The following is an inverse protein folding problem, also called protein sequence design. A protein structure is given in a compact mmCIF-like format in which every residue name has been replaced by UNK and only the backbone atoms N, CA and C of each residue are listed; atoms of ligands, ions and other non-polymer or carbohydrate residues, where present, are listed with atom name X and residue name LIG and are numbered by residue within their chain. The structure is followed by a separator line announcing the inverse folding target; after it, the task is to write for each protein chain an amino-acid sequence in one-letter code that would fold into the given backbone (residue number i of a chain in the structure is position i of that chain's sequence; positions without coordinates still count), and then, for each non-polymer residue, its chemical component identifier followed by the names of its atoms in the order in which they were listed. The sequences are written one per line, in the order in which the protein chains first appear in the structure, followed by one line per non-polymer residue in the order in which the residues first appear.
data_IF_552122483469
#
_entry.id   IF_552122483469
#
_cell.length_a   1.000
_cell.length_b   1.000
_cell.length_c   1.000
_cell.angle_alpha   90.00
_cell.angle_beta   90.00
_cell.angle_gamma   90.00
#
_symmetry.space_group_name_H-M   'P 1'
#
loop_
_entity.id
_entity.type
_entity.pdbx_description
1 polymer ?
#
# COMPACT_ATOMS: atom_id res chain seq x y z
N UNK A 1 -12.05 -14.73 16.37
CA UNK A 1 -12.18 -14.79 15.05
C UNK A 1 -11.84 -13.80 13.99
N UNK A 2 -10.87 -12.69 14.04
CA UNK A 2 -10.94 -11.94 13.04
C UNK A 2 -10.23 -12.86 11.93
N UNK A 3 -10.69 -12.93 10.42
CA UNK A 3 -11.22 -11.61 9.64
C UNK A 3 -9.63 -11.63 8.90
N UNK A 4 -9.00 -12.73 8.29
CA UNK A 4 -7.62 -11.82 7.33
C UNK A 4 -8.81 -12.71 6.18
N UNK A 5 -9.09 -11.31 5.23
CA UNK A 5 -10.14 -11.12 4.14
C UNK A 5 -8.44 -11.95 3.08
N UNK A 6 -8.84 -12.80 2.73
CA UNK A 6 -7.84 -13.24 1.54
C UNK A 6 -8.04 -12.96 0.51
N UNK A 7 -9.64 -12.65 0.28
CA UNK A 7 -10.66 -12.33 -0.55
C UNK A 7 -9.61 -10.48 -0.67
N UNK A 8 -9.50 -10.02 0.17
CA UNK A 8 -9.21 -8.71 0.68
C UNK A 8 -7.79 -8.56 -1.05
N UNK A 9 -6.92 -9.39 -1.16
CA UNK A 9 -6.00 -9.90 -2.10
C UNK A 9 -6.18 -10.57 -3.09
N UNK A 10 -7.68 -11.41 -3.39
CA UNK A 10 -8.12 -11.45 -4.88
C UNK A 10 -7.48 -10.42 -5.66
N UNK A 11 -6.60 -9.87 -6.50
CA UNK A 11 -6.01 -9.34 -7.51
C UNK A 11 -7.18 -9.19 -7.77
N UNK A 12 -8.01 -7.84 -7.87
CA UNK A 12 -9.43 -7.54 -8.89
C UNK A 12 -9.12 -7.99 -10.46
N UNK A 13 -9.49 -8.97 -10.89
CA UNK A 13 -9.27 -9.09 -12.41
C UNK A 13 -9.93 -8.32 -13.04
N UNK A 14 -8.88 -6.79 -13.01
CA UNK A 14 -9.03 -5.79 -14.28
C UNK A 14 -8.45 -6.12 -15.14
N UNK A 15 -9.32 -6.30 -15.87
CA UNK A 15 -8.85 -5.91 -17.43
C UNK A 15 -8.11 -4.38 -17.93
N UNK A 16 -7.36 -4.52 -17.74
CA UNK A 16 -5.78 -3.40 -18.59
C UNK A 16 -5.33 -2.21 -17.70
N UNK A 17 -4.24 -1.47 -18.38
CA UNK A 17 -3.74 -1.83 -19.68
C UNK A 17 -2.21 -1.74 -19.33
N UNK A 18 -1.78 -3.22 -19.45
CA UNK A 18 -0.72 -4.19 -19.03
C UNK A 18 0.33 -3.23 -19.52
N UNK A 19 0.24 -2.46 -21.08
CA UNK A 19 1.47 -2.33 -21.44
C UNK A 19 2.28 -1.00 -21.23
N UNK A 20 1.47 -0.09 -20.61
CA UNK A 20 1.92 1.06 -20.33
C UNK A 20 2.95 0.96 -19.00
N UNK A 21 2.50 0.16 -17.64
CA UNK A 21 3.43 0.02 -17.28
C UNK A 21 4.77 -0.90 -17.20
N UNK A 22 4.43 -1.96 -17.93
CA UNK A 22 5.31 -2.58 -18.68
C UNK A 22 6.71 -1.70 -19.11
N UNK A 23 6.25 -0.95 -20.22
CA UNK A 23 6.57 -0.02 -21.79
C UNK A 23 7.71 0.65 -20.26
N UNK A 24 7.08 1.35 -19.51
CA UNK A 24 7.77 2.02 -18.39
C UNK A 24 9.01 1.28 -17.47
N UNK A 25 8.60 -0.05 -16.99
CA UNK A 25 9.24 -0.60 -16.05
C UNK A 25 10.55 -1.36 -16.72
N UNK A 26 10.06 -2.61 -17.73
CA UNK A 26 10.78 -2.75 -18.56
C UNK A 26 12.21 -2.62 -18.75
N UNK A 27 12.91 -1.88 -19.77
CA UNK A 27 13.71 -1.20 -20.32
C UNK A 27 14.05 -0.60 -18.68
N UNK A 28 13.83 -0.63 -17.69
CA UNK A 28 14.76 -0.15 -16.48
C UNK A 28 15.25 -1.52 -15.66
N UNK A 29 14.02 -2.26 -15.73
CA UNK A 29 14.93 -3.69 -15.27
C UNK A 29 15.72 -4.23 -16.17
N UNK A 30 15.83 -4.41 -17.53
CA UNK A 30 16.57 -4.44 -18.45
C UNK A 30 18.07 -4.08 -18.31
N UNK A 31 17.92 -2.89 -17.94
CA UNK A 31 19.63 -1.61 -17.60
C UNK A 31 19.58 -1.87 -16.59
N UNK A 32 19.57 -2.86 -15.29
CA UNK A 32 19.92 -2.72 -14.20
C UNK A 32 19.27 -1.76 -13.01
N UNK A 33 18.28 -0.79 -13.48
CA UNK A 33 18.01 0.48 -12.85
C UNK A 33 16.65 0.05 -12.17
N UNK A 34 16.66 -0.44 -10.89
CA UNK A 34 15.97 -1.30 -10.15
C UNK A 34 15.03 0.07 -9.46
N UNK A 35 15.77 0.68 -8.66
CA UNK A 35 15.81 1.86 -7.84
C UNK A 35 14.56 2.70 -9.19
N UNK A 36 14.87 3.17 -9.72
CA UNK A 36 14.05 4.06 -10.71
C UNK A 36 13.13 3.24 -11.27
N UNK A 37 12.93 1.62 -11.92
CA UNK A 37 11.85 1.18 -12.04
C UNK A 37 11.07 0.76 -10.96
N UNK A 38 11.22 0.80 -9.75
CA UNK A 38 10.30 0.86 -8.44
C UNK A 38 9.75 2.00 -8.06
N UNK A 39 10.27 3.23 -8.70
CA UNK A 39 9.73 4.37 -8.67
C UNK A 39 8.45 4.41 -9.41
N UNK A 40 8.38 3.90 -10.56
CA UNK A 40 7.29 3.89 -11.77
C UNK A 40 6.20 2.71 -11.40
N UNK A 41 7.01 1.81 -10.50
CA UNK A 41 5.97 1.10 -9.83
C UNK A 41 4.64 1.61 -8.97
N UNK A 42 5.67 2.23 -8.10
CA UNK A 42 5.17 3.21 -6.61
C UNK A 42 4.12 4.45 -7.32
N UNK A 43 4.58 4.98 -8.55
CA UNK A 43 3.78 6.29 -9.23
C UNK A 43 2.35 5.59 -9.60
N UNK A 44 2.46 4.42 -10.52
CA UNK A 44 1.02 3.86 -10.83
C UNK A 44 0.54 3.27 -9.23
N UNK A 45 0.79 2.26 -8.53
CA UNK A 45 -0.28 2.29 -7.31
C UNK A 45 -0.71 3.30 -6.05
N UNK A 46 -0.09 4.46 -6.69
CA UNK A 46 -0.29 5.91 -5.95
C UNK A 46 -1.78 6.27 -6.68
N UNK A 47 -1.77 6.24 -8.02
CA UNK A 47 -2.93 6.57 -8.81
C UNK A 47 -3.68 5.63 -9.53
N UNK A 48 -3.59 4.59 -9.64
CA UNK A 48 -4.29 3.43 -10.31
C UNK A 48 -5.00 2.43 -8.98
N UNK A 49 -4.19 2.91 -7.59
CA UNK A 49 -4.53 1.86 -6.50
C UNK A 49 -3.88 0.27 -6.71
N UNK A 50 -4.73 -0.89 -6.32
CA UNK A 50 -4.08 -2.27 -6.18
C UNK A 50 -4.51 -3.03 -7.34
N UNK A 51 -3.62 -2.66 -8.16
CA UNK A 51 -3.48 -3.82 -9.33
C UNK A 51 -2.84 -4.64 -9.12
N UNK A 52 -2.71 -5.65 -9.60
CA UNK A 52 -1.75 -7.27 -9.81
C UNK A 52 -0.75 -6.91 -10.29
N UNK A 53 -0.43 -5.98 -11.58
CA UNK A 53 1.17 -5.87 -12.46
C UNK A 53 1.66 -4.76 -11.49
N UNK A 54 1.44 -4.07 -10.98
CA UNK A 54 2.40 -2.92 -10.13
C UNK A 54 2.94 -3.70 -9.11
N UNK A 55 2.05 -4.82 -8.48
CA UNK A 55 2.34 -5.72 -7.33
C UNK A 55 3.13 -7.19 -7.60
N UNK A 56 3.29 -7.39 -9.04
CA UNK A 56 4.21 -8.47 -9.86
C UNK A 56 5.59 -7.95 -9.93
N UNK A 57 5.48 -6.64 -10.58
CA UNK A 57 6.39 -5.51 -11.11
C UNK A 57 7.53 -5.65 -9.41
N UNK A 58 7.05 -4.95 -8.44
CA UNK A 58 7.30 -4.83 -7.19
C UNK A 58 8.30 -5.97 -6.44
N UNK A 59 7.34 -7.40 -6.54
CA UNK A 59 7.71 -8.68 -6.29
C UNK A 59 9.25 -8.69 -7.21
N UNK A 60 9.47 -8.76 -8.35
CA UNK A 60 10.04 -9.02 -8.96
C UNK A 60 11.72 -8.04 -8.62
N UNK A 61 11.63 -6.71 -8.23
CA UNK A 61 12.17 -5.51 -8.16
C UNK A 61 12.59 -5.68 -7.17
N UNK A 62 11.59 -6.03 -5.64
CA UNK A 62 11.97 -6.19 -4.16
C UNK A 62 12.86 -7.36 -3.99
N UNK A 63 13.11 -8.47 -5.05
CA UNK A 63 13.50 -9.44 -4.81
C UNK A 63 15.20 -9.79 -5.21
N UNK A 64 15.32 -8.37 -5.96
CA UNK A 64 17.06 -8.02 -6.61
C UNK A 64 17.85 -7.90 -5.50
N UNK A 65 19.15 -8.82 -5.48
CA UNK A 65 20.16 -8.80 -4.34
C UNK A 65 20.71 -7.70 -4.58
N UNK A 66 20.92 -6.37 -3.36
CA UNK A 66 21.49 -5.25 -3.49
C UNK A 66 22.99 -5.42 -3.76
N UNK A 67 23.37 -6.34 -4.00
CA UNK A 67 24.76 -6.87 -3.99
C UNK A 67 25.34 -7.11 -5.68
N UNK A 68 24.37 -7.45 -6.52
CA UNK A 68 24.68 -7.99 -7.62
C UNK A 68 25.01 -6.80 -8.61
N UNK A 69 26.10 -7.67 -9.31
CA UNK A 69 26.96 -6.42 -9.67
C UNK A 69 26.31 -5.76 -11.39
N UNK A 70 25.45 -6.51 -11.24
CA UNK A 70 24.67 -5.88 -12.54
C UNK A 70 23.48 -4.91 -11.89
N UNK A 71 23.33 -4.47 -11.18
CA UNK A 71 22.65 -3.36 -11.22
C UNK A 71 22.99 -2.44 -10.69
N UNK A 72 23.28 -1.30 -12.11
CA UNK A 72 23.33 -0.26 -11.89
C UNK A 72 22.64 0.73 -10.67
N UNK A 73 21.50 0.80 -10.47
CA UNK A 73 21.26 1.10 -9.55
C UNK A 73 20.07 0.54 -8.75
N UNK A 74 20.79 -0.24 -7.32
CA UNK A 74 20.12 -0.88 -6.69
C UNK A 74 18.98 -0.68 -5.81
N UNK A 75 17.91 -1.44 -5.83
CA UNK A 75 16.34 -0.76 -4.61
C UNK A 75 17.24 -0.40 -3.27
N UNK A 76 16.70 0.77 -2.84
CA UNK A 76 17.31 1.29 -1.74
C UNK A 76 16.57 0.57 -0.29
N UNK A 77 17.19 0.63 0.78
CA UNK A 77 16.35 0.39 1.96
C UNK A 77 14.88 1.24 2.13
N UNK A 78 14.46 2.41 1.94
CA UNK A 78 13.70 3.67 2.22
C UNK A 78 12.68 2.81 1.42
N UNK A 79 13.27 2.64 -0.27
CA UNK A 79 12.11 2.21 -1.14
C UNK A 79 11.21 0.52 -0.82
N UNK A 80 12.15 -0.35 -0.10
CA UNK A 80 11.75 -1.83 0.35
C UNK A 80 10.75 -1.24 1.10
N UNK A 81 10.82 -0.67 2.62
CA UNK A 81 10.42 -0.26 3.53
C UNK A 81 8.84 0.89 3.44
N UNK A 82 8.93 0.88 1.78
CA UNK A 82 7.40 2.07 1.40
C UNK A 82 6.37 1.17 1.51
N UNK A 83 5.32 1.67 2.20
CA UNK A 83 4.55 0.89 2.74
C UNK A 83 3.03 0.63 1.60
N UNK A 84 3.31 0.97 0.07
CA UNK A 84 2.40 0.32 -0.67
C UNK A 84 2.59 -1.04 -1.27
N UNK A 85 3.98 -1.51 -0.60
CA UNK A 85 4.24 -3.07 -0.64
C UNK A 85 3.71 -3.97 0.40
N UNK A 86 2.91 -3.28 0.92
CA UNK A 86 2.38 -4.53 2.40
C UNK A 86 1.62 -5.16 1.96
N UNK A 87 0.46 -5.02 1.26
CA UNK A 87 0.05 -6.20 0.59
C UNK A 87 0.71 -7.52 0.27
N UNK A 88 1.97 -7.65 -0.38
CA UNK A 88 2.92 -8.55 -0.81
C UNK A 88 3.79 -9.15 0.28
N UNK A 89 4.32 -8.04 1.09
CA UNK A 89 4.67 -8.59 2.18
C UNK A 89 3.66 -9.63 3.26
N UNK A 90 5.22 -10.29 3.81
CA UNK A 90 4.94 -11.42 4.96
C UNK A 90 5.61 -10.74 5.91
N UNK A 91 5.47 -11.35 7.43
CA UNK A 91 5.24 -10.96 8.26
C UNK A 91 5.94 -12.37 9.47
N UNK A 92 7.00 -12.05 10.39
CA UNK A 92 7.12 -13.22 11.79
C UNK A 92 6.23 -12.99 12.34
N UNK A 93 5.40 -13.56 13.02
CA UNK A 93 4.73 -13.49 14.00
C UNK A 93 5.02 -13.60 15.41
N UNK A 94 6.24 -13.63 15.35
CA UNK A 94 7.17 -13.83 16.25
C UNK A 94 8.72 -12.90 16.57
N UNK A 95 9.56 -12.38 15.30
CA UNK A 95 9.78 -11.41 15.51
C UNK A 95 9.69 -10.21 14.50
N UNK A 96 8.76 -10.09 14.27
CA UNK A 96 8.60 -8.87 13.53
C UNK A 96 8.97 -8.66 11.79
N UNK A 97 9.48 -9.76 12.03
CA UNK A 97 10.92 -9.75 10.50
C UNK A 97 10.01 -9.89 8.83
N UNK A 98 10.13 -8.74 8.30
CA UNK A 98 9.16 -9.40 7.32
C UNK A 98 10.04 -9.27 6.14
N UNK A 99 9.29 -10.29 4.87
CA UNK A 99 9.66 -10.43 3.51
C UNK A 99 8.69 -10.15 2.12
N UNK A 100 8.85 -10.53 1.02
CA UNK A 100 8.54 -10.67 -0.22
C UNK A 100 8.54 -11.81 -0.86
N UNK A 101 7.39 -12.31 -0.12
CA UNK A 101 6.66 -14.27 -0.68
C UNK A 101 7.08 -14.10 -1.84
N UNK A 102 7.50 -15.05 -2.84
CA UNK A 102 7.80 -15.03 -4.47
C UNK A 102 6.49 -15.84 -4.74
N UNK A 103 6.11 -16.90 -4.02
CA UNK A 103 5.01 -17.97 -4.39
C UNK A 103 3.80 -17.44 -5.25
N UNK A 104 3.39 -15.80 -4.87
CA UNK A 104 2.41 -15.46 -5.71
C UNK A 104 2.65 -15.38 -7.30
N UNK A 105 4.08 -15.25 -7.32
CA UNK A 105 4.37 -14.94 -9.06
C UNK A 105 4.66 -16.59 -9.96
N UNK A 106 4.49 -17.75 -9.46
CA UNK A 106 4.57 -18.98 -9.86
C UNK A 106 3.41 -19.67 -9.50
N UNK A 107 2.28 -19.15 -10.25
CA UNK A 107 1.01 -19.94 -10.42
C UNK A 107 0.97 -21.16 -10.84
N UNK A 108 2.26 -21.75 -12.06
CA UNK A 108 2.22 -23.07 -12.64
C UNK A 108 3.43 -23.36 -12.74
N UNK A 109 4.03 -24.06 -10.67
CA UNK A 109 4.94 -24.56 -11.04
C UNK A 109 4.72 -25.71 -9.77
N UNK A 110 4.06 -27.15 -10.54
CA UNK A 110 3.98 -27.74 -9.73
C UNK A 110 5.30 -28.51 -8.48
N UNK A 111 6.76 -28.42 -8.78
CA UNK A 111 7.74 -28.85 -8.60
C UNK A 111 8.51 -27.11 -8.38
N UNK A 112 8.18 -26.62 -7.52
CA UNK A 112 8.98 -25.01 -7.15
C UNK A 112 9.95 -26.19 -6.01
N UNK A 113 11.23 -25.92 -6.56
CA UNK A 113 12.24 -26.43 -5.45
C UNK A 113 12.31 -24.77 -4.88
N UNK A 114 11.63 -24.35 -4.12
CA UNK A 114 12.20 -23.51 -2.59
C UNK A 114 13.67 -23.79 -2.22
N UNK A 115 14.41 -23.22 -2.83
CA UNK A 115 16.07 -23.39 -2.43
C UNK A 115 15.92 -21.99 -1.01
N UNK A 116 14.96 -21.66 -0.48
CA UNK A 116 15.22 -20.60 0.46
C UNK A 116 13.57 -20.61 1.06
N UNK A 117 13.35 -21.05 1.88
CA UNK A 117 11.37 -20.81 2.87
C UNK A 117 12.18 -19.78 3.84
N UNK A 118 12.00 -18.64 3.47
CA UNK A 118 11.98 -17.12 4.18
C UNK A 118 10.80 -17.89 5.23
N UNK A 119 10.75 -18.59 5.60
CA UNK A 119 9.60 -19.06 6.45
C UNK A 119 8.30 -19.77 6.58
N UNK A 120 7.51 -20.33 7.26
CA UNK A 120 6.28 -21.02 7.53
C UNK A 120 4.90 -20.13 7.82
N UNK A 121 3.98 -20.86 6.96
CA UNK A 121 2.62 -20.40 7.29
C UNK A 121 1.67 -21.63 7.78
N UNK A 122 0.24 -20.88 8.91
CA UNK A 122 -0.21 -22.00 8.97
C UNK A 122 -1.08 -21.87 7.93
N UNK A 123 -1.38 -22.53 6.88
CA UNK A 123 -2.57 -22.85 6.21
C UNK A 123 -4.50 -22.75 6.64
N UNK A 124 -4.24 -22.12 8.09
CA UNK A 124 -6.13 -22.30 8.29
C UNK A 124 -5.89 -20.85 9.30
N UNK A 125 -4.73 -20.80 10.14
CA UNK A 125 -5.09 -19.24 10.70
C UNK A 125 -3.73 -18.21 10.35
N UNK A 126 -3.22 -18.57 9.21
CA UNK A 126 -2.08 -17.86 8.87
C UNK A 126 -1.41 -16.93 9.56
N UNK A 127 -1.15 -17.90 10.91
CA UNK A 127 -0.08 -17.49 11.37
C UNK A 127 1.46 -17.91 10.82
N UNK A 128 2.20 -17.24 10.61
CA UNK A 128 3.65 -17.20 10.08
C UNK A 128 4.86 -16.59 10.60
N UNK A 129 5.72 -17.92 10.58
CA UNK A 129 6.82 -17.92 11.28
C UNK A 129 8.36 -17.67 10.07
N UNK A 130 9.12 -16.47 10.38
CA UNK A 130 10.87 -16.63 9.72
C UNK A 130 11.31 -18.32 9.82
N UNK A 131 12.26 -18.68 9.02
CA UNK A 131 12.93 -19.13 9.16
C UNK A 131 14.33 -19.20 10.41
N UNK A 132 14.22 -18.46 11.03
CA UNK A 132 14.73 -18.22 12.15
C UNK A 132 14.34 -18.10 13.89
N UNK A 133 12.67 -18.16 13.47
CA UNK A 133 11.83 -18.21 14.37
C UNK A 133 11.13 -19.82 14.49
N UNK A 134 11.08 -20.87 13.10
CA UNK A 134 10.59 -21.80 13.27
C UNK A 134 11.34 -22.67 13.48
N UNK A 135 10.89 -23.45 14.48
CA UNK A 135 11.54 -24.98 15.46
C UNK A 135 11.90 -26.03 14.59
N UNK A 136 13.06 -26.49 14.47
CA UNK A 136 13.28 -27.75 13.58
C UNK A 136 12.50 -28.21 13.83
N UNK A 137 11.64 -29.14 12.98
CA UNK A 137 10.50 -30.05 13.15
C UNK A 137 9.23 -30.11 13.11
N UNK A 138 8.90 -28.30 13.21
CA UNK A 138 7.85 -27.88 13.64
C UNK A 138 6.73 -28.09 12.51
N UNK A 139 5.71 -28.66 12.62
CA UNK A 139 4.86 -28.92 11.57
C UNK A 139 3.14 -28.42 12.00
N UNK A 140 3.09 -28.02 13.34
CA UNK A 140 1.99 -27.86 13.59
C UNK A 140 1.96 -26.15 13.97
N UNK A 141 1.04 -25.52 13.69
CA UNK A 141 0.39 -24.47 13.78
C UNK A 141 0.62 -24.08 15.75
N UNK A 142 1.65 -22.69 16.03
CA UNK A 142 1.77 -22.75 17.73
C UNK A 142 1.24 -21.79 18.03
N UNK A 143 -0.34 -20.88 17.26
CA UNK A 143 -1.18 -20.28 17.89
C UNK A 143 -1.98 -21.07 18.67
N UNK A 144 -2.52 -20.07 19.27
CA UNK A 144 -2.84 -21.18 20.49
C UNK A 144 -4.56 -21.59 19.69
N UNK A 145 -5.11 -22.67 20.13
CA UNK A 145 -6.01 -23.02 20.09
C UNK A 145 -6.39 -23.79 18.04
N UNK A 146 -5.27 -23.45 17.71
CA UNK A 146 -5.67 -23.82 15.88
C UNK A 146 -4.79 -25.51 15.71
N UNK A 147 -5.65 -25.81 14.88
CA UNK A 147 -5.33 -27.04 14.78
C UNK A 147 -4.63 -27.17 13.39
N UNK A 148 -4.18 -26.28 12.71
CA UNK A 148 -3.38 -26.06 11.43
C UNK A 148 -2.02 -26.38 11.60
N UNK A 149 -1.88 -26.89 10.27
CA UNK A 149 -0.28 -27.37 9.87
C UNK A 149 -0.07 -25.70 9.22
N UNK A 150 1.57 -25.89 9.56
CA UNK A 150 2.92 -25.11 9.49
C UNK A 150 3.05 -25.62 7.50
N UNK A 151 2.42 -24.89 6.58
CA UNK A 151 3.19 -25.40 5.04
C UNK A 151 3.71 -23.77 4.40
N UNK A 152 4.21 -23.95 3.18
CA UNK A 152 4.43 -22.77 2.60
C UNK A 152 3.63 -21.92 2.51
N UNK A 153 4.45 -20.82 2.60
CA UNK A 153 3.34 -19.31 2.60
C UNK A 153 2.57 -19.24 1.59
N UNK A 154 0.96 -19.45 1.52
CA UNK A 154 0.36 -19.10 0.32
C UNK A 154 -0.16 -17.77 -0.11
N UNK A 155 -0.07 -17.02 1.25
CA UNK A 155 -0.30 -15.14 0.77
C UNK A 155 0.59 -14.46 1.75
N UNK A 156 0.56 -13.59 0.97
CA UNK A 156 0.93 -12.44 2.10
C UNK A 156 0.26 -12.07 3.67
N UNK A 157 1.04 -11.96 4.50
CA UNK A 157 0.18 -11.43 5.48
C UNK A 157 -0.33 -9.92 6.12
N UNK A 158 0.74 -9.19 5.01
CA UNK A 158 0.31 -7.74 5.39
C UNK A 158 1.52 -7.31 6.09
N UNK A 159 1.84 -6.13 7.09
CA UNK A 159 2.78 -5.99 7.38
C UNK A 159 3.13 -5.36 8.87
N UNK A 160 3.87 -5.61 10.22
CA UNK A 160 3.43 -5.71 11.28
C UNK A 160 2.41 -4.93 11.85
N UNK A 161 1.09 -5.28 12.99
CA UNK A 161 1.00 -5.01 13.57
C UNK A 161 1.78 -3.97 14.62
N UNK A 162 0.81 -2.67 14.77
CA UNK A 162 1.34 -1.82 15.50
C UNK A 162 2.52 -1.10 15.16
N UNK A 163 3.03 -1.47 14.04
CA UNK A 163 4.20 0.16 13.39
C UNK A 163 3.54 0.47 12.44
N UNK A 164 3.58 1.79 12.37
CA UNK A 164 3.09 2.78 10.88
C UNK A 164 3.77 2.36 9.65
N UNK A 165 3.38 2.04 8.50
CA UNK A 165 3.43 1.94 7.84
C UNK A 165 4.87 2.26 6.90
N UNK A 166 5.36 3.51 7.15
CA UNK A 166 6.51 4.15 7.26
C UNK A 166 6.57 5.13 7.62
N UNK A 167 7.75 6.25 8.14
CA UNK A 167 7.87 7.33 8.89
C UNK A 167 7.55 8.47 7.55
N UNK A 168 6.81 7.73 6.33
CA UNK A 168 6.32 9.09 5.65
C UNK A 168 4.88 9.00 5.61
N UNK A 169 4.00 7.63 5.66
CA UNK A 169 2.76 7.62 5.65
C UNK A 169 2.17 8.78 6.75
N UNK A 170 1.99 10.26 6.29
CA UNK A 170 1.72 11.09 7.38
C UNK A 170 0.69 9.95 8.26
N UNK A 171 0.35 10.79 9.62
CA UNK A 171 -0.83 10.45 10.09
C UNK A 171 -2.32 10.75 9.34
N UNK A 172 -3.23 9.96 9.25
CA UNK A 172 -4.26 10.29 8.80
C UNK A 172 -4.85 11.50 9.46
N UNK A 173 -5.27 12.55 8.54
CA UNK A 173 -5.90 13.80 8.23
C UNK A 173 -7.49 13.63 8.14
N UNK A 174 -7.41 12.84 6.74
CA UNK A 174 -8.95 12.94 6.26
C UNK A 174 -9.41 11.60 5.66
N UNK A 175 -10.55 11.35 5.95
CA UNK A 175 -10.98 10.45 4.65
C UNK A 175 -12.32 10.77 4.61
N UNK A 176 -12.54 10.95 3.23
CA UNK A 176 -13.99 11.72 2.55
C UNK A 176 -14.36 10.01 1.92
N UNK A 177 -15.57 9.78 2.10
CA UNK A 177 -16.60 8.65 1.12
C UNK A 177 -17.46 9.13 0.42
N UNK A 178 -16.98 9.07 -1.23
CA UNK A 178 -18.85 9.08 -1.68
C UNK A 178 -19.10 7.57 -1.70
N UNK A 179 -20.40 7.75 -1.76
CA UNK A 179 -21.53 6.70 -2.02
C UNK A 179 -22.35 7.21 -2.59
N UNK A 180 -23.25 6.05 -3.85
CA UNK A 180 -24.21 5.37 -3.94
C UNK A 180 -24.83 4.30 -3.34
N UNK A 181 -26.38 4.56 -3.25
CA UNK A 181 -27.45 3.93 -2.80
C UNK A 181 -27.12 3.82 -1.65
N UNK A 182 -26.72 3.02 -0.32
CA UNK A 182 -27.50 3.49 1.12
C UNK A 182 -26.27 4.10 1.73
N UNK A 183 -26.32 5.04 3.01
CA UNK A 183 -25.28 5.44 3.52
C UNK A 183 -24.35 4.47 4.43
N UNK A 184 -23.45 5.51 4.87
CA UNK A 184 -22.22 4.74 5.26
C UNK A 184 -22.38 4.94 6.67
N UNK A 185 -23.11 3.87 7.23
CA UNK A 185 -22.94 3.96 9.13
C UNK A 185 -21.82 4.03 9.40
N UNK A 186 -21.21 4.56 10.79
CA UNK A 186 -20.04 4.49 11.63
C UNK A 186 -19.19 2.89 11.76
N UNK A 187 -19.90 2.19 11.86
CA UNK A 187 -18.93 0.60 11.36
C UNK A 187 -19.04 0.22 10.31
N UNK A 188 -19.79 0.72 9.38
CA UNK A 188 -18.82 0.61 7.72
C UNK A 188 -17.96 1.37 7.27
N UNK A 189 -18.45 2.37 7.96
CA UNK A 189 -16.69 3.94 7.62
C UNK A 189 -15.73 3.24 8.38
N UNK A 190 -15.43 2.36 9.91
CA UNK A 190 -14.79 2.13 10.12
C UNK A 190 -14.16 0.82 9.51
N UNK A 191 -14.98 -0.09 9.00
CA UNK A 191 -13.77 -0.90 8.15
C UNK A 191 -14.21 -0.61 6.92
N UNK A 192 -14.18 0.20 6.28
CA UNK A 192 -13.70 1.18 5.50
C UNK A 192 -12.01 1.43 5.25
N UNK A 193 -12.19 2.54 6.30
CA UNK A 193 -10.67 3.29 6.80
C UNK A 193 -10.07 1.91 7.00
N UNK A 194 -10.34 0.77 7.60
CA UNK A 194 -9.88 -0.59 7.97
C UNK A 194 -8.86 -0.96 6.50
N UNK A 195 -9.84 -0.93 5.79
CA UNK A 195 -9.18 -1.94 4.57
C UNK A 195 -8.50 -0.49 3.53
N UNK A 196 -8.85 1.05 3.57
CA UNK A 196 -8.47 1.69 2.45
C UNK A 196 -7.11 2.12 3.50
N UNK A 197 -7.16 2.14 4.89
CA UNK A 197 -5.82 3.26 5.63
C UNK A 197 -5.45 2.11 6.61
N UNK A 198 -5.27 0.44 5.98
CA UNK A 198 -4.86 -0.09 6.65
C UNK A 198 -3.65 0.08 7.50
N UNK A 199 -2.91 1.29 7.02
CA UNK A 199 -1.20 1.41 7.14
C UNK A 199 -0.76 2.81 7.69
N UNK A 200 -2.03 3.90 8.09
CA UNK A 200 -1.91 4.84 8.84
C UNK A 200 -1.84 5.12 9.97
N UNK A 201 -1.52 6.34 10.84
CA UNK A 201 -2.03 6.76 12.14
C UNK A 201 -3.13 7.04 12.30
N UNK A 202 -4.15 6.51 12.69
CA UNK A 202 -5.55 6.56 12.87
C UNK A 202 -5.91 7.92 14.65
N UNK A 203 -5.05 8.26 15.35
CA UNK A 203 -5.10 8.98 16.06
C UNK A 203 -5.88 10.48 15.47
N UNK A 204 -6.54 10.70 16.00
CA UNK A 204 -7.30 12.23 15.82
C UNK A 204 -7.91 12.41 14.52
N UNK A 205 -8.25 11.51 13.68
CA UNK A 205 -8.50 11.42 12.13
C UNK A 205 -10.35 11.88 11.85
N UNK A 206 -10.68 11.87 10.78
CA UNK A 206 -11.93 12.52 10.88
C UNK A 206 -12.40 11.89 9.45
N UNK A 207 -13.64 11.58 9.30
CA UNK A 207 -14.29 10.76 8.58
C UNK A 207 -15.64 12.00 7.74
N UNK A 208 -15.51 12.17 6.91
CA UNK A 208 -16.82 12.79 5.77
C UNK A 208 -17.34 11.88 4.68
N UNK A 209 -18.33 11.86 4.54
CA UNK A 209 -19.08 10.96 3.74
C UNK A 209 -19.98 12.40 2.73
N UNK A 210 -19.98 11.44 1.32
CA UNK A 210 -20.78 12.45 0.92
C UNK A 210 -21.82 11.89 -0.14
N UNK A 211 -23.08 11.97 -0.03
CA UNK A 211 -24.20 11.50 -1.20
C UNK A 211 -23.59 12.29 -2.24
N UNK A 212 -23.23 11.48 -3.62
CA UNK A 212 -23.28 11.97 -4.74
C UNK A 212 -24.22 10.60 -5.38
N UNK A 213 -24.73 11.61 -6.81
CA UNK A 213 -25.69 10.60 -8.01
C UNK A 213 -24.81 9.92 -8.71
N UNK A 214 -25.20 8.79 -9.00
CA UNK A 214 -24.39 7.85 -9.80
C UNK A 214 -23.17 8.38 -10.92
N UNK A 215 -23.91 9.44 -11.71
CA UNK A 215 -22.72 10.37 -12.83
C UNK A 215 -21.66 11.21 -12.05
N UNK A 216 -22.11 11.19 -11.10
CA UNK A 216 -21.00 12.34 -10.21
C UNK A 216 -19.90 11.17 -9.19
N UNK A 217 -20.05 9.26 -9.59
CA UNK A 217 -19.03 8.98 -9.00
C UNK A 217 -18.35 8.76 -9.60
N UNK A 218 -17.42 9.55 -9.31
CA UNK A 218 -15.90 10.08 -10.05
C UNK A 218 -15.03 10.04 -9.48
N UNK A 219 -13.63 10.37 -9.82
CA UNK A 219 -12.33 10.84 -8.88
C UNK A 219 -12.31 12.14 -9.07
N UNK A 220 -12.92 12.85 -10.30
CA UNK A 220 -12.78 14.06 -10.08
C UNK A 220 -13.92 14.49 -9.05
N UNK A 221 -14.83 14.20 -9.49
CA UNK A 221 -16.03 14.87 -8.11
C UNK A 221 -15.33 14.49 -6.83
N UNK A 222 -14.40 13.88 -6.42
CA UNK A 222 -13.97 13.44 -4.81
C UNK A 222 -12.83 14.92 -5.41
N UNK A 223 -11.97 14.80 -5.86
CA UNK A 223 -10.65 15.77 -6.40
C UNK A 223 -11.41 17.18 -5.98
N UNK A 224 -12.72 17.41 -6.58
CA UNK A 224 -13.01 18.71 -6.63
C UNK A 224 -13.52 18.87 -4.75
N UNK A 225 -14.24 18.15 -4.06
CA UNK A 225 -14.32 17.97 -2.92
C UNK A 225 -13.42 18.54 -2.61
N UNK A 226 -12.18 17.57 -2.17
CA UNK A 226 -11.23 17.72 -1.22
C UNK A 226 -10.59 19.03 -1.47
N UNK A 227 -10.37 19.43 -2.75
CA UNK A 227 -10.04 21.02 -3.04
C UNK A 227 -10.56 22.38 -2.77
N UNK A 228 -11.84 22.15 -2.27
CA UNK A 228 -12.98 22.89 -1.97
C UNK A 228 -12.30 23.21 -0.36
N UNK A 229 -12.25 21.93 0.50
CA UNK A 229 -12.17 21.00 1.89
C UNK A 229 -11.03 22.28 2.07
N UNK A 230 -9.62 22.44 1.12
CA UNK A 230 -8.42 22.76 1.18
C UNK A 230 -8.65 23.94 1.40
N UNK A 231 -9.33 24.88 0.32
CA UNK A 231 -9.27 26.20 0.09
C UNK A 231 -10.73 27.11 1.46
N UNK A 232 -11.18 26.28 2.32
CA UNK A 232 -12.40 26.05 2.86
C UNK A 232 -11.59 26.12 4.62
N UNK A 233 -10.53 25.84 4.87
CA UNK A 233 -9.66 25.34 5.76
C UNK A 233 -10.33 24.41 6.26
N UNK A 234 -10.90 23.35 6.37
CA UNK A 234 -11.03 22.16 6.27
C UNK A 234 -10.27 20.76 6.17
N UNK A 235 -9.37 20.88 5.29
CA UNK A 235 -8.25 19.96 5.06
C UNK A 235 -6.97 21.13 5.11
N UNK A 236 -5.75 20.60 5.01
CA UNK A 236 -4.51 21.16 5.34
C UNK A 236 -3.82 21.77 4.14
N UNK A 237 -3.30 22.50 3.94
CA UNK A 237 -2.24 22.99 2.59
C UNK A 237 -1.45 21.62 1.84
N UNK A 238 -1.67 21.78 0.72
CA UNK A 238 -1.31 20.48 -0.07
C UNK A 238 -2.11 18.94 0.19
N UNK A 239 -3.40 19.30 0.64
CA UNK A 239 -4.36 18.13 1.06
C UNK A 239 -4.70 17.26 -0.57
N UNK A 240 -5.02 17.75 -1.57
CA UNK A 240 -5.19 17.30 -2.58
C UNK A 240 -3.90 16.46 -3.17
N UNK A 241 -3.10 16.87 -2.90
CA UNK A 241 -1.76 16.07 -3.65
C UNK A 241 -1.08 14.59 -2.91
N UNK A 242 -1.64 15.01 -1.52
CA UNK A 242 -1.41 14.20 -0.12
C UNK A 242 -2.88 12.78 -0.11
N UNK A 243 -3.81 12.82 -1.48
CA UNK A 243 -4.93 12.63 -1.34
C UNK A 243 -4.68 11.33 -2.16
N UNK A 244 -5.34 9.87 -2.15
CA UNK A 244 -5.24 8.76 -2.53
C UNK A 244 -6.89 8.45 -3.11
N UNK A 245 -6.89 8.30 -4.04
CA UNK A 245 -8.52 7.31 -4.44
C UNK A 245 -8.26 5.44 -3.77
N UNK A 246 -9.51 4.87 -3.17
CA UNK A 246 -9.65 3.92 -3.27
C UNK A 246 -10.85 3.45 -3.14
N UNK A 247 -11.53 2.34 -4.79
CA UNK A 247 -12.68 2.28 -4.88
C UNK A 247 -12.88 0.66 -4.17
N UNK A 248 -13.92 0.43 -3.26
CA UNK A 248 -14.51 -0.46 -3.17
C UNK A 248 -15.82 -0.89 -3.13
N UNK A 249 -15.85 -1.99 -3.00
CA UNK A 249 -16.86 -2.82 -3.03
C UNK A 249 -17.46 -3.41 -1.87
N UNK A 250 -18.60 -2.80 -1.29
CA UNK A 250 -19.68 -3.79 -0.32
C UNK A 250 -20.66 -4.23 -0.18
N UNK A 251 -21.40 -4.90 0.49
CA UNK A 251 -22.59 -5.94 0.34
C UNK A 251 -24.25 -4.39 0.11
N UNK A 252 -23.28 -3.31 0.94
CA UNK A 252 -24.02 -1.90 0.47
C UNK A 252 -24.20 -1.33 -0.83
N UNK A 253 -23.39 -1.32 -1.73
CA UNK A 253 -22.90 -1.03 -3.11
C UNK A 253 -21.67 -0.66 -3.01
N UNK A 254 -21.15 0.41 -4.42
CA UNK A 254 -19.80 1.29 -4.71
C UNK A 254 -19.40 2.01 -3.44
N UNK A 255 -18.29 2.19 -3.34
CA UNK A 255 -17.47 3.06 -2.44
C UNK A 255 -16.38 3.63 -2.62
N UNK A 256 -16.60 5.01 -2.79
CA UNK A 256 -14.89 5.50 -3.67
C UNK A 256 -14.29 6.64 -2.28
N UNK A 257 -13.35 6.05 -2.10
CA UNK A 257 -12.94 6.66 -0.36
C UNK A 257 -12.01 7.91 -1.33
N UNK A 258 -11.63 9.12 -0.94
CA UNK A 258 -10.12 9.77 -0.93
C UNK A 258 -9.28 9.88 0.57
N UNK A 259 -8.25 8.98 0.43
CA UNK A 259 -7.42 9.12 1.75
C UNK A 259 -6.50 10.46 1.88
N UNK A 260 -6.28 11.18 2.93
CA UNK A 260 -5.44 12.57 2.67
C UNK A 260 -4.26 11.92 4.09
N UNK A 261 -3.28 11.95 3.75
CA UNK A 261 -2.42 11.84 4.65
C UNK A 261 -1.71 13.63 5.43
N UNK A 262 -1.98 13.63 6.70
CA UNK A 262 -1.17 14.94 7.25
C UNK A 262 0.01 15.07 6.57
N UNK A 263 0.47 16.57 6.26
CA UNK A 263 1.73 16.66 6.12
C UNK A 263 2.62 16.04 6.66
N UNK A 264 4.25 16.11 6.53
CA UNK A 264 5.42 15.50 7.10
C UNK A 264 6.04 16.45 7.90
N UNK A 265 5.96 15.83 9.35
CA UNK A 265 6.39 16.84 10.45
C UNK A 265 7.92 16.72 10.10
N UNK A 266 8.12 18.46 9.33
CA UNK A 266 8.99 18.53 8.99
C UNK A 266 9.88 18.58 7.54
N UNK A 267 9.20 18.48 6.68
CA UNK A 267 9.31 19.15 5.46
C UNK A 267 9.79 20.37 5.23
N UNK A 268 10.52 20.68 4.54
CA UNK A 268 10.59 22.45 4.50
C UNK A 268 9.43 22.93 3.94
N UNK A 269 8.91 23.98 4.57
CA UNK A 269 7.83 24.49 3.75
C UNK A 269 8.70 25.59 2.20
N UNK A 270 8.07 25.22 1.20
CA UNK A 270 9.04 24.92 0.09
C UNK A 270 8.38 26.77 -0.12
N UNK A 271 9.88 27.64 0.42
CA UNK A 271 9.81 29.04 0.81
C UNK A 271 9.45 29.79 -0.41
N UNK A 272 8.29 30.72 -0.18
CA UNK A 272 7.44 31.46 -1.24
C UNK A 272 8.73 32.14 -1.71
N UNK A 273 8.38 32.76 -3.26
CA UNK A 273 10.06 33.56 -3.96
C UNK A 273 10.03 34.60 -3.18
N UNK A 274 11.13 34.77 -2.53
CA UNK A 274 11.26 36.40 -2.14
C UNK A 274 11.19 37.38 -3.44
N UNK A 275 10.30 38.00 -3.17
CA UNK A 275 10.49 39.42 -4.10
C UNK A 275 10.96 40.27 -3.85
N UNK A 276 12.20 40.15 -4.09
CA UNK A 276 13.27 41.23 -4.60
C UNK A 276 12.72 42.81 -4.00
N UNK A 277 12.69 43.15 -2.96
CA UNK A 277 12.32 44.94 -3.94
C UNK A 277 13.39 45.96 -4.69
N UNK A 278 12.97 46.57 -5.31
CA UNK A 278 14.32 47.25 -6.13
C UNK A 278 14.49 48.09 -5.14
N UNK A 279 16.22 48.59 -4.80
CA UNK A 279 16.48 49.68 -3.87
C UNK A 279 17.15 50.77 -5.29
N UNK A 280 16.29 51.90 -4.80
CA UNK A 280 16.36 52.95 -5.61
C UNK A 280 17.21 53.69 -4.86
N UNK A 281 18.57 53.70 -5.63
CA UNK A 281 19.82 54.45 -4.87
C UNK A 281 19.84 55.92 -5.49
N UNK A 282 19.64 56.62 -4.21
CA UNK A 282 20.15 58.34 -4.40
C UNK A 282 21.55 58.29 -4.61
N UNK A 283 22.10 58.79 -5.46
CA UNK A 283 23.72 59.33 -5.34
C UNK A 283 23.79 59.40 -6.88
#
# INVERSE_FOLDING_TARGET
MARYDAEAFHFPEHPEPLAVLREAVEPLYNAGRYRSALDAVLERLRTDGMGADPFWWALALLRSRADDPANTEPVTASQRENAYFTPIATECQRCEAYWYSSHVLHRDVAELQVSNPVGLQCQECRYTLCRHCLPAGQSRCPAQGCPGGLGLPVLPTGRPRGRPANRHTGRLEQVLVLWHGQPVDAAELEGLVDVACTWQDRRNWWGYEQRVEPHDFTADAGFALIARQERDGSAGAGALQRTRTVLLGTPRGQRMLFVTAAPEAGAPEAGAPETGAPETGAG
#
